data_IF_380393548373
#
_entry.id   IF_380393548373
#
_cell.length_a   1.000
_cell.length_b   1.000
_cell.length_c   1.000
_cell.angle_alpha   90.00
_cell.angle_beta   90.00
_cell.angle_gamma   90.00
#
_symmetry.space_group_name_H-M   'P 1'
#
loop_
_entity.id
_entity.type
_entity.pdbx_description
1 polymer ?
#
# COMPACT_ATOMS: atom_id res chain seq x y z
N UNK A 1 71.02 25.67 -31.40
CA UNK A 1 71.42 26.07 -32.70
C UNK A 1 70.78 25.36 -33.72
N UNK A 2 70.39 26.13 -35.07
CA UNK A 2 69.99 26.99 -35.39
C UNK A 2 69.03 27.11 -36.71
N UNK A 3 67.77 28.08 -36.91
CA UNK A 3 68.02 29.63 -37.71
C UNK A 3 66.52 29.97 -37.03
N UNK A 4 66.41 31.15 -36.74
CA UNK A 4 67.14 32.40 -37.40
C UNK A 4 66.97 33.29 -38.61
N UNK A 5 66.36 34.23 -39.36
CA UNK A 5 66.18 35.09 -40.30
C UNK A 5 64.73 35.68 -40.84
N UNK A 6 65.07 36.64 -41.00
CA UNK A 6 64.57 38.23 -40.94
C UNK A 6 64.09 39.06 -41.17
N UNK A 7 63.68 40.02 -40.80
CA UNK A 7 63.09 41.86 -41.54
C UNK A 7 62.88 41.55 -42.40
N UNK A 8 61.92 42.12 -41.98
CA UNK A 8 62.21 43.80 -43.39
C UNK A 8 60.95 44.87 -43.38
N UNK A 9 61.10 45.84 -42.84
CA UNK A 9 60.12 47.37 -42.72
C UNK A 9 59.66 47.54 -43.97
N UNK A 10 58.53 48.55 -44.07
CA UNK A 10 57.83 49.68 -44.92
C UNK A 10 56.83 50.00 -44.10
N UNK A 11 57.28 50.80 -43.72
CA UNK A 11 56.36 52.26 -44.47
C UNK A 11 55.35 52.68 -44.59
N UNK A 12 54.96 54.07 -44.12
CA UNK A 12 53.94 55.20 -44.89
C UNK A 12 52.20 54.49 -45.24
N UNK A 13 51.51 54.61 -44.68
CA UNK A 13 50.30 56.00 -45.25
C UNK A 13 49.62 56.15 -43.92
N UNK A 14 49.74 57.88 -43.47
CA UNK A 14 48.96 58.33 -42.84
C UNK A 14 47.37 58.53 -43.63
N UNK A 15 46.58 58.19 -43.79
CA UNK A 15 45.53 58.41 -44.57
C UNK A 15 44.37 58.58 -42.62
N UNK A 16 44.65 59.91 -42.53
CA UNK A 16 42.98 60.53 -41.64
C UNK A 16 41.99 60.05 -41.93
N UNK A 17 41.15 58.90 -41.46
CA UNK A 17 39.80 58.87 -41.95
C UNK A 17 39.00 60.32 -41.26
N UNK A 18 38.45 60.84 -42.44
CA UNK A 18 37.54 62.38 -41.89
C UNK A 18 36.61 61.98 -41.05
N UNK A 19 36.92 63.11 -40.48
CA UNK A 19 36.40 63.47 -39.10
C UNK A 19 34.29 63.74 -39.88
N UNK A 20 33.74 62.47 -39.16
CA UNK A 20 32.47 62.28 -39.60
C UNK A 20 31.55 63.48 -38.32
N UNK A 21 30.45 64.11 -39.02
CA UNK A 21 29.74 65.22 -38.31
C UNK A 21 29.02 63.90 -37.02
N UNK A 22 29.78 64.37 -36.02
CA UNK A 22 28.92 63.73 -34.88
C UNK A 22 27.84 65.03 -34.89
N UNK A 23 26.41 64.10 -35.42
CA UNK A 23 24.99 64.24 -35.55
C UNK A 23 24.88 64.93 -33.49
N UNK A 24 24.19 66.28 -33.23
CA UNK A 24 24.09 65.95 -31.55
C UNK A 24 22.79 65.15 -31.18
N UNK A 25 23.82 64.25 -29.91
CA UNK A 25 22.95 63.86 -29.41
C UNK A 25 22.37 64.45 -28.59
N UNK A 26 20.61 64.16 -29.48
CA UNK A 26 19.49 65.22 -28.46
C UNK A 26 19.94 64.12 -26.84
N UNK A 27 20.04 65.32 -25.95
CA UNK A 27 19.99 64.76 -24.77
C UNK A 27 18.34 64.64 -24.59
N UNK A 28 18.08 63.29 -24.07
CA UNK A 28 17.21 62.61 -23.54
C UNK A 28 16.25 64.12 -22.29
N UNK A 29 15.00 64.11 -23.20
CA UNK A 29 14.49 65.23 -21.82
C UNK A 29 14.60 64.67 -20.40
N UNK A 30 14.16 64.95 -19.59
CA UNK A 30 13.95 65.12 -17.89
C UNK A 30 12.85 63.63 -17.95
N UNK A 31 11.63 64.68 -18.46
CA UNK A 31 10.69 63.80 -19.28
C UNK A 31 10.49 62.58 -19.49
N UNK A 32 11.39 62.33 -20.62
CA UNK A 32 11.35 61.14 -21.43
C UNK A 32 12.23 59.93 -20.68
N UNK A 33 13.24 60.34 -19.88
CA UNK A 33 13.60 59.30 -18.81
C UNK A 33 12.47 59.21 -17.98
N UNK A 34 11.54 60.25 -17.14
CA UNK A 34 10.81 60.15 -16.02
C UNK A 34 9.87 58.82 -16.96
N UNK A 35 9.19 59.42 -18.28
CA UNK A 35 8.36 58.08 -18.99
C UNK A 35 8.44 56.94 -18.83
N UNK A 36 9.82 56.21 -19.65
CA UNK A 36 10.62 55.27 -19.84
C UNK A 36 10.76 54.68 -18.60
N UNK A 37 11.25 55.27 -17.43
CA UNK A 37 11.28 54.45 -16.08
C UNK A 37 9.71 53.91 -15.56
N UNK A 38 8.72 55.06 -15.83
CA UNK A 38 7.05 54.72 -15.33
C UNK A 38 6.72 53.52 -15.95
N UNK A 39 7.19 53.52 -17.59
CA UNK A 39 6.78 52.12 -18.50
C UNK A 39 7.41 51.15 -18.41
N UNK A 40 8.70 51.26 -18.08
CA UNK A 40 9.55 49.95 -16.93
C UNK A 40 8.89 49.11 -16.38
N UNK A 41 9.06 50.41 -15.06
CA UNK A 41 8.23 49.50 -13.69
C UNK A 41 7.10 49.19 -13.90
N UNK A 42 6.08 50.18 -15.09
CA UNK A 42 4.58 49.38 -14.73
C UNK A 42 4.78 47.53 -15.78
N UNK A 43 5.95 47.84 -16.61
CA UNK A 43 5.73 46.56 -17.37
C UNK A 43 6.25 45.41 -16.48
N UNK A 44 7.67 45.58 -15.62
CA UNK A 44 8.19 44.66 -14.39
C UNK A 44 6.56 44.35 -13.65
N UNK A 45 6.08 45.50 -13.00
CA UNK A 45 5.05 45.45 -12.12
C UNK A 45 4.06 43.91 -12.50
N UNK A 46 3.17 44.47 -13.82
CA UNK A 46 2.46 43.31 -14.31
C UNK A 46 3.18 42.10 -14.82
N UNK A 47 4.67 41.70 -15.28
CA UNK A 47 5.12 40.70 -15.03
C UNK A 47 5.54 39.97 -13.78
N UNK A 48 5.70 40.08 -12.80
CA UNK A 48 5.88 39.71 -11.52
C UNK A 48 4.80 39.44 -11.22
N UNK A 49 3.77 39.75 -11.09
CA UNK A 49 2.26 39.48 -11.32
C UNK A 49 1.52 38.69 -11.67
N UNK A 50 1.65 38.21 -13.28
CA UNK A 50 1.48 36.91 -13.79
C UNK A 50 2.46 35.73 -13.57
N UNK A 51 4.07 36.21 -13.18
CA UNK A 51 4.63 34.99 -13.16
C UNK A 51 4.19 34.27 -11.38
N UNK A 52 3.25 35.57 -10.62
CA UNK A 52 3.48 34.84 -9.12
C UNK A 52 2.19 33.91 -9.14
N UNK A 53 1.18 33.74 -10.05
CA UNK A 53 -0.29 32.80 -9.81
C UNK A 53 0.03 31.81 -10.81
N UNK A 54 0.92 31.68 -11.56
CA UNK A 54 1.52 30.48 -12.56
C UNK A 54 2.27 29.75 -11.54
N UNK A 55 2.97 30.33 -10.42
CA UNK A 55 4.34 29.39 -9.33
C UNK A 55 3.17 28.87 -8.45
N UNK A 56 1.92 29.50 -8.16
CA UNK A 56 1.26 29.20 -6.95
C UNK A 56 0.35 27.97 -7.74
N UNK A 57 -0.04 28.13 -8.68
CA UNK A 57 -1.25 26.96 -9.18
C UNK A 57 -0.07 26.11 -9.63
N UNK A 58 1.16 25.82 -10.23
CA UNK A 58 1.57 24.86 -10.27
C UNK A 58 1.96 23.53 -8.97
N UNK A 59 2.45 24.45 -7.80
CA UNK A 59 2.20 23.89 -6.49
C UNK A 59 1.21 23.46 -5.97
N UNK A 60 0.12 24.17 -6.24
CA UNK A 60 -1.17 23.59 -5.99
C UNK A 60 -1.19 21.91 -6.81
N UNK A 61 -1.09 21.94 -8.30
CA UNK A 61 -1.13 20.95 -8.92
C UNK A 61 -0.27 19.62 -8.42
N UNK A 62 0.84 20.41 -7.95
CA UNK A 62 2.52 19.27 -7.44
C UNK A 62 1.12 18.46 -6.13
N UNK A 63 0.96 19.46 -5.06
CA UNK A 63 0.52 18.72 -3.85
C UNK A 63 -0.90 17.97 -4.10
N UNK A 64 -1.63 18.17 -5.35
CA UNK A 64 -2.99 16.76 -5.20
C UNK A 64 -2.10 15.98 -6.17
N UNK A 65 -1.10 15.86 -7.25
CA UNK A 65 -0.27 14.97 -7.78
C UNK A 65 -0.01 14.23 -6.62
N UNK A 66 0.76 14.55 -5.65
CA UNK A 66 1.51 14.43 -4.81
C UNK A 66 0.21 13.47 -3.15
N UNK A 67 -0.65 14.04 -3.54
CA UNK A 67 -1.67 13.14 -2.64
C UNK A 67 -2.37 12.02 -3.28
N UNK A 68 -1.94 11.97 -4.75
CA UNK A 68 -2.69 10.54 -5.44
C UNK A 68 -1.27 9.59 -5.10
N UNK A 69 0.15 10.17 -5.52
CA UNK A 69 0.99 9.39 -5.20
C UNK A 69 0.61 8.57 -3.64
N UNK A 70 0.65 9.47 -2.41
CA UNK A 70 0.89 8.83 -1.40
C UNK A 70 -0.37 8.05 -1.58
N UNK A 71 -1.93 7.59 -1.82
CA UNK A 71 -2.59 7.02 -2.07
C UNK A 71 -2.17 6.04 -2.85
N UNK A 72 -1.78 6.09 -3.61
CA UNK A 72 -1.34 4.91 -4.65
C UNK A 72 0.02 4.11 -3.40
N UNK A 73 0.54 4.49 -2.92
CA UNK A 73 2.17 3.84 -2.06
C UNK A 73 1.35 3.14 -1.17
N UNK A 74 0.36 4.35 -0.13
CA UNK A 74 -0.63 3.35 0.49
C UNK A 74 -1.14 1.79 0.35
N UNK A 75 -1.73 1.64 -1.07
CA UNK A 75 -3.21 1.31 -1.12
C UNK A 75 -2.67 0.37 -2.83
N UNK A 76 -1.83 1.01 -3.24
CA UNK A 76 -1.32 0.12 -4.36
C UNK A 76 -2.15 1.23 -5.23
N UNK A 77 -1.92 0.46 -6.71
CA UNK A 77 -2.57 0.70 -7.74
C UNK A 77 -3.55 -0.15 -8.04
N UNK A 78 -4.98 0.10 -7.33
CA UNK A 78 -5.68 -0.34 -8.11
C UNK A 78 -6.29 0.11 -9.64
N UNK A 79 -5.36 -0.45 -10.58
CA UNK A 79 -5.52 -0.52 -12.27
C UNK A 79 -6.96 -0.63 -12.08
N UNK A 80 -7.71 -0.27 -13.20
CA UNK A 80 -9.30 -0.30 -13.71
C UNK A 80 -9.24 -1.89 -14.51
N UNK A 81 -8.10 -2.57 -14.15
CA UNK A 81 -7.94 -4.27 -14.82
C UNK A 81 -7.95 -5.31 -14.00
N UNK A 82 -9.04 -6.03 -13.91
CA UNK A 82 -9.03 -7.17 -12.78
C UNK A 82 -7.90 -7.83 -12.95
N UNK A 83 -6.73 -8.36 -11.94
CA UNK A 83 -5.99 -9.39 -11.84
C UNK A 83 -4.42 -8.33 -11.58
N UNK A 84 -4.59 -7.22 -11.88
CA UNK A 84 -3.54 -6.41 -11.55
C UNK A 84 -2.71 -6.66 -9.97
N UNK A 85 -1.29 -6.79 -10.10
CA UNK A 85 -0.84 -7.42 -8.38
C UNK A 85 -1.23 -6.13 -7.38
N UNK A 86 -2.08 -7.14 -6.60
CA UNK A 86 -2.53 -6.10 -5.24
C UNK A 86 -0.89 -6.28 -4.35
N UNK A 87 -1.01 -4.85 -4.01
CA UNK A 87 0.86 -4.44 -3.84
C UNK A 87 0.12 -3.04 -2.92
N UNK A 88 1.09 -2.27 -2.61
CA UNK A 88 1.34 -0.95 -1.99
C UNK A 88 1.54 -1.60 -0.64
N UNK A 89 1.68 -0.37 0.53
CA UNK A 89 1.86 -0.74 1.94
C UNK A 89 1.03 -1.78 2.75
N UNK A 90 -0.49 -1.32 2.70
CA UNK A 90 -1.46 -2.38 2.99
C UNK A 90 -1.10 -3.67 2.34
N UNK A 91 -1.16 -4.00 1.33
CA UNK A 91 -0.96 -5.53 0.46
C UNK A 91 -0.04 -6.00 1.48
N UNK A 92 1.33 -5.55 1.18
CA UNK A 92 2.48 -6.13 1.88
C UNK A 92 2.82 -6.39 3.66
N UNK A 93 2.32 -5.32 3.99
CA UNK A 93 2.34 -5.02 5.88
C UNK A 93 0.66 -5.15 6.28
N UNK A 94 -0.28 -5.47 5.69
CA UNK A 94 -1.90 -5.97 6.57
C UNK A 94 -2.09 -4.78 7.30
N UNK A 95 -1.60 -3.65 7.57
CA UNK A 95 -2.04 -2.62 8.28
C UNK A 95 -1.42 -1.28 7.52
N UNK A 96 -1.90 0.20 8.12
CA UNK A 96 -1.81 1.63 7.48
C UNK A 96 -0.48 1.99 7.95
N UNK A 97 0.17 2.56 7.45
CA UNK A 97 1.49 3.37 7.78
C UNK A 97 1.35 4.03 8.97
N UNK A 98 1.96 4.03 10.13
CA UNK A 98 1.64 5.09 11.37
C UNK A 98 2.58 6.47 11.13
N UNK A 99 3.17 6.02 10.13
CA UNK A 99 3.44 7.56 9.63
C UNK A 99 4.16 7.99 7.97
N UNK A 100 4.33 8.66 7.43
CA UNK A 100 4.46 8.66 6.16
C UNK A 100 6.22 8.56 5.69
N UNK A 101 6.98 8.04 6.70
CA UNK A 101 8.31 8.20 6.62
C UNK A 101 8.63 6.57 6.59
N UNK A 102 7.53 6.02 7.18
CA UNK A 102 6.90 4.35 7.20
C UNK A 102 7.17 4.18 5.51
N UNK A 103 6.74 5.11 4.86
CA UNK A 103 6.14 4.84 3.21
C UNK A 103 7.56 4.79 2.47
N UNK A 104 8.71 5.23 2.81
CA UNK A 104 10.24 5.22 2.61
C UNK A 104 10.54 4.33 3.06
N UNK A 105 11.24 3.88 4.59
CA UNK A 105 12.03 3.18 5.42
C UNK A 105 11.04 2.59 6.31
N UNK A 106 11.53 1.15 6.52
CA UNK A 106 11.13 0.26 7.32
C UNK A 106 10.60 0.91 8.69
N UNK A 107 11.85 0.96 9.35
CA UNK A 107 11.84 1.45 10.78
C UNK A 107 11.67 0.27 11.50
N UNK A 108 10.78 -0.01 12.46
CA UNK A 108 10.66 -1.58 13.03
C UNK A 108 9.91 -2.71 12.45
N UNK A 109 9.43 -2.36 11.45
CA UNK A 109 8.78 -3.33 10.55
C UNK A 109 9.71 -4.15 9.66
N UNK A 110 9.65 -5.63 10.00
CA UNK A 110 10.10 -6.55 9.23
C UNK A 110 10.08 -6.60 7.81
N UNK A 111 11.22 -6.62 7.19
CA UNK A 111 11.45 -6.52 5.79
C UNK A 111 10.89 -7.15 4.91
N UNK A 112 10.36 -7.04 3.68
CA UNK A 112 9.74 -8.16 2.58
C UNK A 112 10.54 -9.16 2.43
N UNK A 113 10.04 -10.36 2.87
CA UNK A 113 10.73 -11.75 2.49
C UNK A 113 9.59 -12.99 2.32
N UNK A 114 10.18 -14.07 1.50
CA UNK A 114 8.96 -14.94 1.52
C UNK A 114 8.86 -15.40 2.65
N UNK A 115 7.57 -15.17 3.10
CA UNK A 115 7.70 -15.99 4.60
C UNK A 115 6.31 -17.22 4.56
N UNK A 116 6.88 -18.39 5.38
CA UNK A 116 5.92 -19.03 5.99
C UNK A 116 5.00 -18.58 6.87
N UNK A 117 3.30 -19.01 5.85
CA UNK A 117 2.12 -18.34 7.09
C UNK A 117 2.16 -19.61 8.17
N UNK A 118 1.81 -19.15 9.29
CA UNK A 118 1.19 -19.47 10.83
C UNK A 118 -0.08 -19.86 11.12
N UNK A 119 -0.03 -21.32 11.45
CA UNK A 119 -1.56 -21.77 12.02
C UNK A 119 -1.19 -21.48 13.75
N UNK A 120 -2.02 -21.24 13.78
CA UNK A 120 -1.89 -21.37 15.26
C UNK A 120 -3.23 -22.03 15.31
N UNK A 121 -3.70 -22.95 16.44
CA UNK A 121 -4.75 -23.97 16.80
C UNK A 121 -5.81 -23.18 17.88
N UNK A 122 -5.08 -22.45 18.12
CA UNK A 122 -5.79 -21.90 19.55
C UNK A 122 -5.42 -19.89 19.72
N UNK A 123 -5.80 -19.31 18.59
CA UNK A 123 -5.35 -17.73 17.90
C UNK A 123 -6.19 -16.81 19.32
N UNK A 124 -5.87 -15.87 20.07
CA UNK A 124 -5.89 -14.83 20.83
C UNK A 124 -7.86 -14.88 20.29
N UNK A 125 -8.65 -14.72 21.24
CA UNK A 125 -10.73 -14.51 20.61
C UNK A 125 -10.01 -13.44 20.42
N UNK A 126 -9.60 -11.79 20.54
CA UNK A 126 -10.38 -11.15 20.49
C UNK A 126 -9.00 -10.08 19.32
N UNK A 127 -8.40 -10.58 19.36
CA UNK A 127 -7.38 -9.58 18.39
C UNK A 127 -7.14 -10.70 16.81
N UNK A 128 -7.69 -12.28 16.62
CA UNK A 128 -7.61 -13.22 15.95
C UNK A 128 -6.02 -13.63 15.48
N UNK A 129 -5.52 -13.38 16.58
CA UNK A 129 -3.37 -13.66 16.36
C UNK A 129 -3.50 -14.65 17.32
N UNK A 130 -2.34 -14.88 16.77
CA UNK A 130 -1.35 -15.89 17.30
C UNK A 130 -1.00 -15.99 18.96
N UNK A 131 -1.38 -16.95 19.65
CA UNK A 131 -0.94 -16.62 20.86
C UNK A 131 0.88 -17.13 21.15
N UNK A 132 1.58 -17.42 20.31
CA UNK A 132 2.80 -18.01 20.14
C UNK A 132 3.09 -19.79 20.74
N UNK A 133 2.16 -20.56 21.20
CA UNK A 133 1.94 -21.74 22.09
C UNK A 133 2.18 -22.89 21.25
N UNK A 134 1.35 -22.99 20.20
CA UNK A 134 1.21 -24.22 19.48
C UNK A 134 1.33 -23.38 17.73
N UNK A 135 2.32 -23.03 17.66
CA UNK A 135 2.14 -22.46 16.01
C UNK A 135 2.78 -23.47 15.32
N UNK A 136 2.26 -24.02 14.35
CA UNK A 136 2.52 -24.76 12.85
C UNK A 136 2.69 -23.76 12.10
N UNK A 137 4.01 -24.14 11.39
CA UNK A 137 4.54 -23.12 10.00
C UNK A 137 4.52 -23.52 9.33
N UNK A 138 3.96 -23.34 7.82
CA UNK A 138 3.06 -23.69 6.78
C UNK A 138 4.57 -23.62 5.55
N UNK A 139 5.10 -24.82 5.46
CA UNK A 139 6.67 -24.96 4.89
C UNK A 139 6.80 -25.77 3.01
N UNK A 140 5.44 -25.73 2.71
CA UNK A 140 5.22 -25.79 1.72
C UNK A 140 5.41 -24.51 0.39
N UNK A 141 6.00 -24.60 -0.70
CA UNK A 141 6.48 -23.82 -1.28
C UNK A 141 5.21 -23.30 -2.16
N UNK A 142 4.11 -24.30 -2.39
CA UNK A 142 3.11 -23.57 -3.19
C UNK A 142 2.05 -22.33 -1.36
N UNK A 143 2.57 -22.71 -0.16
CA UNK A 143 1.68 -21.98 0.68
C UNK A 143 2.71 -20.44 0.89
N UNK A 144 4.32 -20.61 0.65
CA UNK A 144 4.66 -19.12 1.36
C UNK A 144 3.98 -18.06 0.62
N UNK A 145 4.06 -16.89 0.84
CA UNK A 145 3.67 -15.92 0.73
C UNK A 145 4.45 -14.49 0.82
N UNK A 146 4.94 -13.77 -0.14
CA UNK A 146 5.87 -12.93 0.36
C UNK A 146 5.28 -11.69 1.15
N UNK A 147 5.80 -10.85 2.03
CA UNK A 147 4.69 -10.21 3.33
C UNK A 147 6.28 -9.50 3.68
N UNK A 148 5.59 -8.13 4.09
CA UNK A 148 7.00 -7.43 4.62
C UNK A 148 7.50 -6.28 3.92
N UNK A 149 7.97 -5.46 4.24
CA UNK A 149 7.89 -3.74 4.01
C UNK A 149 9.42 -4.08 2.89
N UNK A 150 8.21 -3.54 1.82
CA UNK A 150 9.29 -3.36 0.40
C UNK A 150 10.62 -2.34 0.47
N UNK A 151 10.76 -1.51 1.38
CA UNK A 151 11.49 -0.53 1.11
C UNK A 151 10.53 1.16 0.75
N UNK A 152 11.00 1.10 -0.17
CA UNK A 152 10.49 2.78 -0.92
C UNK A 152 9.35 2.15 -1.22
N UNK A 153 8.28 2.82 -1.02
CA UNK A 153 6.96 2.69 -1.85
C UNK A 153 6.67 3.76 -2.46
N UNK A 154 7.14 5.10 -2.19
CA UNK A 154 6.93 6.13 -3.19
C UNK A 154 8.02 6.10 -4.47
N UNK A 155 8.60 5.25 -4.41
CA UNK A 155 9.43 5.17 -5.90
C UNK A 155 10.47 5.18 -6.41
N UNK A 156 11.61 6.31 -5.28
CA UNK A 156 12.34 7.57 -5.27
C UNK A 156 11.14 8.86 -5.52
N UNK A 157 10.32 8.79 -5.42
CA UNK A 157 10.09 10.26 -5.71
C UNK A 157 10.03 11.27 -4.24
N UNK A 158 10.85 10.70 -3.06
CA UNK A 158 11.53 11.56 -2.44
C UNK A 158 12.63 12.17 -2.73
N UNK A 159 12.49 13.31 -2.28
CA UNK A 159 13.92 14.44 -2.43
C UNK A 159 14.30 14.49 -1.13
N UNK A 160 15.95 13.98 -0.94
CA UNK A 160 16.66 13.86 0.20
C UNK A 160 16.21 13.26 1.00
N UNK A 161 15.33 12.11 0.75
CA UNK A 161 14.35 11.23 1.98
C UNK A 161 13.46 11.86 2.09
N UNK A 162 12.89 13.26 1.80
CA UNK A 162 11.33 13.54 1.90
C UNK A 162 10.86 13.99 1.08
N UNK A 163 9.30 13.76 1.58
CA UNK A 163 8.49 13.94 0.63
C UNK A 163 7.34 14.26 0.92
N UNK A 164 7.70 16.16 0.84
CA UNK A 164 6.88 17.26 1.08
C UNK A 164 5.59 18.08 -0.02
N UNK A 165 4.84 18.41 0.67
CA UNK A 165 3.96 19.07 -0.31
C UNK A 165 4.68 19.51 -1.64
N UNK A 166 2.98 20.67 -2.45
CA UNK A 166 4.16 21.46 -3.31
C UNK A 166 4.58 22.91 -3.20
N UNK A 167 4.17 22.97 -1.76
CA UNK A 167 4.21 24.51 -0.89
C UNK A 167 5.95 24.10 -0.27
N UNK A 168 6.30 23.07 0.34
CA UNK A 168 7.64 22.92 0.80
C UNK A 168 7.26 22.87 2.55
N UNK A 169 5.67 22.86 2.90
CA UNK A 169 5.22 22.79 4.37
C UNK A 169 6.46 22.25 4.82
N UNK A 170 6.76 22.88 6.01
CA UNK A 170 7.26 22.00 7.77
C UNK A 170 6.65 21.84 8.82
N UNK A 171 6.85 20.90 9.26
CA UNK A 171 6.25 21.02 10.97
C UNK A 171 7.21 21.82 11.64
N UNK A 172 6.53 22.71 12.39
CA UNK A 172 7.21 22.90 13.41
C UNK A 172 7.75 22.34 15.09
N UNK A 173 7.12 20.93 14.94
CA UNK A 173 7.40 20.11 15.33
C UNK A 173 8.81 19.18 14.46
N UNK A 174 9.84 19.29 14.67
CA UNK A 174 11.11 18.63 14.25
C UNK A 174 10.85 16.89 13.83
N UNK A 175 10.51 16.62 15.34
CA UNK A 175 10.37 15.30 15.26
C UNK A 175 9.21 14.74 14.62
N UNK A 176 7.86 15.39 14.31
CA UNK A 176 6.90 15.51 13.27
C UNK A 176 7.12 15.70 11.77
N UNK A 177 8.05 16.37 11.63
CA UNK A 177 8.53 16.94 10.13
C UNK A 177 9.41 15.71 10.01
N UNK A 178 10.18 14.92 10.52
CA UNK A 178 11.22 13.79 10.19
C UNK A 178 9.98 12.69 9.98
N UNK A 179 9.36 12.77 10.83
CA UNK A 179 8.32 11.25 10.09
C UNK A 179 6.73 11.59 8.95
N UNK A 180 6.31 12.97 9.09
CA UNK A 180 5.59 13.32 8.49
C UNK A 180 6.02 14.38 6.84
N UNK A 181 7.02 14.89 7.09
CA UNK A 181 7.55 15.58 5.91
C UNK A 181 6.71 16.85 5.52
N UNK A 182 5.90 17.90 6.57
CA UNK A 182 5.16 18.51 7.02
C UNK A 182 3.97 18.73 6.33
N UNK A 183 2.99 17.18 6.04
CA UNK A 183 2.09 16.85 6.00
C UNK A 183 1.61 16.92 7.27
N UNK A 184 0.08 17.17 7.32
CA UNK A 184 -0.97 16.71 8.61
C UNK A 184 -1.42 15.12 8.55
N UNK A 185 -1.40 14.51 9.98
CA UNK A 185 -1.61 13.24 9.99
C UNK A 185 -2.57 13.26 10.47
N UNK A 186 -3.73 12.09 10.54
CA UNK A 186 -4.68 12.06 11.79
C UNK A 186 -5.16 10.29 11.23
N UNK A 187 -4.65 9.83 12.41
CA UNK A 187 -4.98 7.94 12.41
C UNK A 187 -6.23 8.04 13.80
N UNK A 188 -7.25 7.45 12.93
CA UNK A 188 -7.89 6.72 13.58
C UNK A 188 -7.92 5.22 13.73
N UNK A 189 -7.46 4.68 14.74
CA UNK A 189 -7.77 3.12 15.06
C UNK A 189 -9.24 2.75 15.07
N UNK A 190 -9.89 3.09 16.04
CA UNK A 190 -10.91 2.43 16.02
C UNK A 190 -11.68 2.58 14.58
N UNK A 191 -11.46 3.67 14.13
CA UNK A 191 -12.64 3.92 12.77
C UNK A 191 -11.48 3.01 11.26
N UNK A 192 -10.44 2.76 11.47
CA UNK A 192 -9.40 2.20 10.77
C UNK A 192 -9.24 3.16 9.61
N UNK A 193 -9.11 4.75 9.78
CA UNK A 193 -8.43 5.78 8.76
C UNK A 193 -7.90 5.82 9.07
N UNK A 194 -7.20 6.58 7.61
CA UNK A 194 -5.99 7.43 7.74
C UNK A 194 -6.46 8.80 6.55
N UNK A 195 -5.85 10.16 7.63
CA UNK A 195 -6.01 11.53 6.68
C UNK A 195 -4.55 11.97 6.59
N UNK A 196 -4.22 12.48 5.35
CA UNK A 196 -3.38 13.01 4.98
C UNK A 196 -3.42 14.45 4.28
N UNK A 197 -3.31 15.46 5.34
CA UNK A 197 -3.16 17.20 4.89
C UNK A 197 -2.16 17.72 4.26
N UNK A 198 -2.47 18.30 3.25
CA UNK A 198 -1.39 19.71 3.36
C UNK A 198 -2.11 20.96 3.71
N UNK A 199 -1.40 21.93 4.58
CA UNK A 199 -1.98 23.04 5.00
C UNK A 199 -1.87 24.23 3.90
N UNK A 200 -1.76 24.31 2.83
CA UNK A 200 -1.20 24.81 1.97
C UNK A 200 -0.50 26.14 1.58
N UNK A 201 -0.88 27.21 0.98
CA UNK A 201 0.68 27.93 1.37
C UNK A 201 0.77 29.25 2.42
N UNK A 202 -0.24 28.70 3.55
CA UNK A 202 -0.17 29.64 4.36
C UNK A 202 0.29 28.58 5.77
N UNK A 203 0.68 27.59 5.77
CA UNK A 203 0.88 26.09 6.50
C UNK A 203 0.24 26.42 8.10
N UNK A 204 -1.42 26.90 7.11
CA UNK A 204 -2.05 26.91 8.16
C UNK A 204 -3.42 25.74 8.11
N UNK A 205 -3.94 25.72 9.32
CA UNK A 205 -5.54 24.99 8.92
C UNK A 205 -6.63 25.79 8.85
N UNK A 206 -7.13 25.09 7.64
CA UNK A 206 -8.01 26.49 7.18
C UNK A 206 -8.09 26.75 5.53
N UNK A 207 -8.02 28.55 5.51
CA UNK A 207 -7.30 28.92 4.57
C UNK A 207 -8.68 29.06 3.31
N UNK A 208 -8.60 29.93 2.25
CA UNK A 208 -8.77 29.92 1.17
C UNK A 208 -7.72 29.78 -0.05
N UNK A 209 -8.15 29.81 -1.42
CA UNK A 209 -7.73 29.56 -3.00
C UNK A 209 -6.57 28.34 -1.89
N UNK A 210 -5.18 29.33 -2.52
CA UNK A 210 -4.26 28.52 -2.34
C UNK A 210 -3.95 28.28 -1.02
N UNK A 211 -4.01 28.57 0.18
CA UNK A 211 -4.63 28.77 1.69
C UNK A 211 -5.07 27.33 1.91
N UNK A 212 -6.29 26.90 0.79
CA UNK A 212 -6.98 25.41 1.14
C UNK A 212 -6.34 24.51 1.83
N UNK A 213 -6.77 23.86 2.60
CA UNK A 213 -6.38 22.51 3.03
C UNK A 213 -6.30 21.61 2.12
N UNK A 214 -6.33 20.73 1.71
CA UNK A 214 -6.00 19.85 1.03
C UNK A 214 -5.92 18.32 1.21
N UNK A 215 -6.76 17.52 1.27
CA UNK A 215 -7.19 16.03 2.15
C UNK A 215 -7.25 14.91 1.25
N UNK A 216 -6.22 14.21 1.59
CA UNK A 216 -6.21 12.52 1.34
C UNK A 216 -7.05 12.06 2.46
N UNK A 217 -8.17 11.46 2.14
CA UNK A 217 -8.85 10.53 2.89
C UNK A 217 -8.94 8.94 2.72
N UNK A 218 -7.85 7.80 3.17
CA UNK A 218 -8.61 6.58 3.31
C UNK A 218 -9.16 5.70 4.21
N UNK A 219 -10.25 5.44 3.74
CA UNK A 219 -11.56 4.84 5.19
C UNK A 219 -11.04 3.41 5.35
N UNK A 220 -11.85 2.93 6.36
CA UNK A 220 -12.10 1.42 6.02
C UNK A 220 -12.28 0.88 4.96
N UNK A 221 -13.22 1.05 4.47
CA UNK A 221 -13.53 0.40 3.08
C UNK A 221 -12.83 0.48 2.14
N UNK A 222 -11.68 1.81 1.85
CA UNK A 222 -10.50 2.10 0.92
C UNK A 222 -9.62 0.49 1.00
N UNK A 223 -9.21 -0.23 1.87
CA UNK A 223 -8.11 -1.06 2.26
C UNK A 223 -9.00 -2.10 2.92
N UNK A 224 -9.63 -2.23 3.40
CA UNK A 224 -10.16 -4.03 4.20
C UNK A 224 -11.42 -4.23 3.27
N UNK A 225 -11.62 -5.31 3.47
CA UNK A 225 -12.46 -6.24 3.19
C UNK A 225 -13.64 -6.67 4.51
N UNK A 226 -14.89 -6.94 4.38
CA UNK A 226 -15.29 -7.76 5.25
C UNK A 226 -15.40 -9.09 5.39
N UNK A 227 -15.40 -9.86 6.01
CA UNK A 227 -15.32 -11.24 5.83
C UNK A 227 -16.83 -11.56 6.14
N UNK A 228 -17.70 -11.24 6.32
CA UNK A 228 -18.59 -11.49 6.41
C UNK A 228 -19.34 -11.36 5.11
N UNK A 229 -20.27 -12.78 4.49
CA UNK A 229 -20.42 -12.83 3.35
C UNK A 229 -19.77 -13.46 2.19
N UNK A 230 -18.08 -13.65 2.95
CA UNK A 230 -16.92 -14.07 1.82
C UNK A 230 -17.60 -15.53 2.24
N UNK A 231 -17.93 -16.64 0.73
CA UNK A 231 -18.08 -17.82 0.97
C UNK A 231 -16.95 -18.70 -0.02
N UNK A 232 -16.38 -19.60 0.51
CA UNK A 232 -15.65 -20.64 0.18
C UNK A 232 -16.21 -21.92 -0.49
N UNK A 233 -16.00 -22.39 -1.59
CA UNK A 233 -16.19 -23.43 -2.23
C UNK A 233 -15.18 -24.52 -1.84
N UNK A 234 -15.24 -25.80 -1.22
CA UNK A 234 -13.83 -26.20 -1.15
C UNK A 234 -14.15 -27.76 -1.98
N UNK A 235 -14.06 -27.99 -2.84
CA UNK A 235 -14.14 -29.26 -3.85
C UNK A 235 -12.20 -30.17 -4.07
N UNK A 236 -13.03 -31.34 -3.95
CA UNK A 236 -12.19 -32.91 -3.41
C UNK A 236 -11.89 -32.92 -4.93
N UNK A 237 -10.51 -32.90 -5.79
CA UNK A 237 -10.24 -33.77 -6.37
C UNK A 237 -8.89 -35.01 -6.22
N UNK A 238 -8.84 -34.69 -5.29
CA UNK A 238 -7.81 -36.01 -4.73
C UNK A 238 -7.60 -37.36 -5.37
N UNK A 239 -8.61 -37.97 -5.80
CA UNK A 239 -8.90 -39.08 -6.00
C UNK A 239 -8.69 -39.86 -5.04
N UNK A 240 -9.11 -39.33 -3.51
CA UNK A 240 -9.20 -40.18 -2.03
C UNK A 240 -10.31 -39.22 -1.50
N UNK A 241 -11.06 -39.96 -0.81
CA UNK A 241 -12.15 -39.57 0.21
C UNK A 241 -11.55 -38.91 1.43
N UNK A 242 -12.44 -37.90 1.73
CA UNK A 242 -12.20 -37.17 3.01
C UNK A 242 -13.44 -38.03 4.03
N UNK A 243 -13.08 -38.91 4.68
CA UNK A 243 -14.35 -39.56 5.59
C UNK A 243 -15.35 -38.45 6.19
N UNK A 244 -16.41 -38.84 6.94
CA UNK A 244 -17.02 -37.87 7.61
C UNK A 244 -16.32 -37.48 9.06
N UNK A 245 -16.13 -36.06 9.25
CA UNK A 245 -15.51 -35.55 10.20
C UNK A 245 -16.01 -34.01 10.57
N UNK A 246 -15.75 -32.99 11.61
CA UNK A 246 -15.83 -32.29 11.66
C UNK A 246 -14.66 -31.14 10.96
N UNK A 247 -15.43 -30.35 10.14
CA UNK A 247 -14.30 -29.16 8.93
C UNK A 247 -14.67 -28.20 9.35
N UNK A 248 -13.66 -27.46 8.93
CA UNK A 248 -14.13 -25.65 9.05
C UNK A 248 -12.48 -25.43 7.62
N UNK A 249 -12.95 -24.16 7.28
CA UNK A 249 -11.90 -23.39 6.61
C UNK A 249 -11.69 -22.09 7.68
N UNK A 250 -10.02 -21.94 7.48
CA UNK A 250 -9.21 -21.22 7.96
C UNK A 250 -8.79 -20.31 6.63
N UNK A 251 -8.35 -18.87 7.13
CA UNK A 251 -7.87 -17.97 6.65
C UNK A 251 -7.02 -17.30 7.31
N UNK A 252 -5.75 -17.13 7.01
CA UNK A 252 -4.31 -16.95 7.65
C UNK A 252 -4.31 -15.50 6.79
N UNK A 253 -3.87 -14.26 7.68
CA UNK A 253 -3.73 -13.00 7.37
C UNK A 253 -2.33 -12.89 8.22
N UNK A 254 -1.91 -12.13 6.98
CA UNK A 254 -0.26 -11.35 7.50
C UNK A 254 -0.53 -9.75 7.97
N UNK A 255 0.09 -9.99 9.46
CA UNK A 255 0.33 -7.97 9.49
C UNK A 255 1.77 -7.66 9.92
N UNK A 256 2.13 -6.97 9.54
CA UNK A 256 3.47 -6.22 10.19
C UNK A 256 3.33 -5.25 10.93
N UNK A 257 4.12 -5.92 12.22
CA UNK A 257 3.87 -4.51 13.59
C UNK A 257 5.01 -4.51 13.76
N UNK A 258 5.38 -3.04 14.83
CA UNK A 258 6.54 -2.90 15.65
C UNK A 258 7.16 -4.24 16.55
N UNK A 259 6.32 -5.14 16.75
CA UNK A 259 6.65 -6.11 17.44
C UNK A 259 6.96 -7.21 16.44
N UNK A 260 7.30 -7.54 15.24
CA UNK A 260 7.46 -8.35 14.46
C UNK A 260 6.28 -8.91 13.39
N UNK A 261 6.30 -9.46 11.98
CA UNK A 261 5.47 -10.22 11.56
C UNK A 261 4.67 -10.86 12.51
N UNK A 262 3.29 -11.20 12.17
CA UNK A 262 2.27 -11.71 13.21
C UNK A 262 1.06 -12.69 11.91
N UNK A 263 0.56 -13.38 12.63
CA UNK A 263 -0.30 -14.15 11.19
C UNK A 263 -1.63 -14.47 12.43
N UNK A 264 -2.79 -13.59 11.87
CA UNK A 264 -4.30 -13.87 12.53
C UNK A 264 -4.45 -14.69 11.94
N UNK A 265 -5.26 -16.01 12.63
CA UNK A 265 -6.36 -16.60 11.94
C UNK A 265 -7.84 -16.28 12.04
N UNK A 266 -8.61 -16.21 10.98
CA UNK A 266 -9.90 -16.12 10.98
C UNK A 266 -10.52 -17.45 10.42
N UNK A 267 -12.27 -18.38 10.96
CA UNK A 267 -12.32 -19.59 10.73
C UNK A 267 -13.86 -19.72 10.81
N UNK A 268 -14.44 -20.39 9.68
CA UNK A 268 -15.76 -20.70 9.31
C UNK A 268 -16.34 -20.87 10.56
N UNK A 269 -17.57 -21.42 10.60
CA UNK A 269 -18.12 -22.48 11.58
C UNK A 269 -17.83 -23.53 11.11
N UNK A 270 -18.19 -24.48 12.11
CA UNK A 270 -17.62 -26.32 12.27
C UNK A 270 -18.80 -26.54 11.13
N UNK A 271 -18.54 -27.21 9.82
CA UNK A 271 -19.49 -28.03 9.41
C UNK A 271 -19.32 -29.65 9.96
N UNK A 272 -19.98 -30.29 11.01
CA UNK A 272 -20.28 -31.40 11.76
C UNK A 272 -20.49 -32.94 10.96
N UNK A 273 -19.52 -33.61 11.05
CA UNK A 273 -19.49 -35.08 10.47
C UNK A 273 -19.94 -35.01 9.15
N UNK A 274 -18.69 -33.92 8.41
CA UNK A 274 -19.58 -34.13 6.79
C UNK A 274 -17.89 -35.04 6.27
N UNK A 275 -18.23 -35.49 4.85
CA UNK A 275 -17.41 -35.74 4.28
C UNK A 275 -17.35 -35.46 2.56
N UNK A 276 -16.10 -35.28 2.39
CA UNK A 276 -15.55 -34.96 0.93
C UNK A 276 -15.46 -35.85 -0.06
N UNK A 277 -16.40 -36.46 -1.35
CA UNK A 277 -15.91 -37.46 -2.34
C UNK A 277 -14.75 -36.93 -3.18
N UNK A 278 -13.75 -37.59 -3.08
CA UNK A 278 -12.70 -37.16 -4.02
C UNK A 278 -12.27 -38.01 -5.20
N UNK A 279 -13.11 -39.44 -5.33
CA UNK A 279 -13.08 -40.25 -6.36
C UNK A 279 -13.90 -40.14 -7.51
N UNK A 280 -15.34 -39.14 -7.05
CA UNK A 280 -16.31 -38.89 -8.00
C UNK A 280 -17.68 -40.23 -8.20
N UNK A 281 -17.38 -40.92 -7.31
CA UNK A 281 -18.36 -42.01 -7.70
C UNK A 281 -20.04 -41.61 -6.69
N UNK A 282 -19.62 -40.70 -5.60
CA UNK A 282 -20.96 -40.24 -4.94
C UNK A 282 -20.94 -40.66 -3.15
N UNK A 283 -20.05 -41.12 -2.52
CA UNK A 283 -19.62 -42.41 -1.95
C UNK A 283 -18.82 -42.21 -1.30
N UNK A 284 -18.31 -42.29 0.16
CA UNK A 284 -17.45 -42.00 1.04
C UNK A 284 -17.39 -42.96 1.97
N UNK A 285 -17.25 -43.77 2.10
CA UNK A 285 -17.41 -45.41 3.04
C UNK A 285 -18.44 -46.49 2.71
N UNK A 286 -19.73 -45.78 1.45
CA UNK A 286 -21.00 -46.42 1.36
C UNK A 286 -21.92 -45.26 2.06
N UNK A 287 -21.30 -44.37 2.41
CA UNK A 287 -22.33 -43.19 2.63
C UNK A 287 -22.38 -42.48 1.54
N UNK A 288 -23.47 -41.20 1.29
CA UNK A 288 -23.77 -40.80 -0.10
C UNK A 288 -23.02 -39.12 0.55
N UNK A 289 -22.38 -38.81 -0.18
CA UNK A 289 -20.92 -37.51 -0.26
C UNK A 289 -20.77 -36.94 -1.11
N UNK A 290 -21.15 -35.73 -1.48
CA UNK A 290 -20.62 -34.19 -2.49
C UNK A 290 -19.26 -34.14 -2.48
N UNK A 291 -18.59 -34.27 -3.80
CA UNK A 291 -17.06 -33.64 -4.05
C UNK A 291 -17.31 -32.33 -3.67
N UNK A 292 -18.39 -31.68 -3.41
CA UNK A 292 -17.90 -30.31 -2.94
C UNK A 292 -19.06 -30.01 -1.38
N UNK A 293 -18.16 -29.14 -1.11
CA UNK A 293 -18.61 -27.82 0.42
C UNK A 293 -18.06 -26.57 0.07
N UNK A 294 -19.87 -25.45 0.45
CA UNK A 294 -19.68 -24.89 0.89
C UNK A 294 -19.67 -23.92 2.29
N UNK A 295 -18.30 -23.50 2.64
CA UNK A 295 -17.91 -22.80 4.11
C UNK A 295 -18.72 -20.97 4.03
N UNK A 296 -18.97 -20.56 5.25
CA UNK A 296 -18.72 -19.05 4.98
C UNK A 296 -18.51 -18.39 6.13
N UNK A 297 -17.80 -17.64 5.78
CA UNK A 297 -17.47 -16.47 7.29
C UNK A 297 -18.04 -15.91 7.91
N UNK A 298 -18.15 -15.95 9.57
CA UNK A 298 -18.81 -15.13 10.31
C UNK A 298 -18.53 -13.57 10.10
N UNK A 299 -19.21 -12.78 10.78
CA UNK A 299 -18.44 -11.53 10.82
C UNK A 299 -17.37 -11.48 11.88
N UNK A 300 -17.34 -12.22 12.44
CA UNK A 300 -16.02 -12.24 13.77
C UNK A 300 -15.26 -13.34 13.34
N UNK A 301 -14.26 -13.30 14.91
CA UNK A 301 -13.02 -14.14 14.26
C UNK A 301 -13.10 -15.80 13.76
N UNK A 302 -14.28 -15.81 14.64
CA UNK A 302 -14.83 -17.45 14.93
C UNK A 302 -16.22 -17.27 14.81
N UNK A 303 -17.21 -18.74 14.65
CA UNK A 303 -18.40 -18.40 14.98
C UNK A 303 -18.85 -18.53 16.41
N UNK A 304 -19.28 -17.51 16.75
CA UNK A 304 -19.85 -17.75 18.15
C UNK A 304 -18.90 -16.92 19.07
N UNK A 305 -17.56 -16.29 18.31
CA UNK A 305 -17.21 -15.33 19.63
C UNK A 305 -18.04 -13.95 18.91
N UNK A 306 -17.18 -12.92 20.17
CA UNK A 306 -18.16 -11.77 20.45
C UNK A 306 -17.76 -10.56 20.64
N UNK A 307 -16.41 -10.88 21.19
CA UNK A 307 -15.37 -10.05 21.92
C UNK A 307 -14.46 -9.64 20.49
N UNK A 308 -14.20 -9.76 19.87
CA UNK A 308 -13.21 -9.30 18.12
C UNK A 308 -14.51 -8.07 17.65
N UNK A 309 -15.46 -8.36 17.58
CA UNK A 309 -16.16 -7.51 16.99
C UNK A 309 -16.08 -7.71 15.15
N UNK A 310 -16.81 -6.93 14.63
CA UNK A 310 -17.06 -7.07 13.21
C UNK A 310 -15.24 -7.32 12.50
N UNK A 311 -15.53 -8.37 11.81
CA UNK A 311 -13.75 -8.56 11.73
C UNK A 311 -13.71 -8.25 9.81
N UNK A 312 -12.32 -7.73 9.90
CA UNK A 312 -11.84 -7.06 8.47
C UNK A 312 -10.57 -7.52 8.37
N UNK A 313 -10.28 -7.98 6.47
CA UNK A 313 -9.08 -8.36 6.58
C UNK A 313 -8.53 -6.93 5.56
N UNK A 314 -6.78 -6.87 5.49
CA UNK A 314 -6.55 -5.90 4.99
C UNK A 314 -6.34 -6.76 3.27
N UNK A 315 -6.44 -5.73 2.14
CA UNK A 315 -6.43 -6.11 0.90
C UNK A 315 -5.19 -6.84 0.74
N UNK A 316 -4.62 -7.79 -0.19
CA UNK A 316 -3.65 -8.28 -0.26
C UNK A 316 -3.74 -9.73 -0.73
N UNK A 317 -2.91 -10.35 -0.89
CA UNK A 317 -2.26 -12.12 -1.05
C UNK A 317 -3.22 -12.45 0.82
N UNK A 318 -3.81 -13.78 0.97
CA UNK A 318 -3.77 -14.50 1.94
C UNK A 318 -3.76 -15.97 1.90
N UNK A 319 -3.66 -16.27 2.59
CA UNK A 319 -4.16 -18.37 2.35
C UNK A 319 -5.54 -18.73 3.41
N UNK A 320 -6.32 -19.46 2.29
CA UNK A 320 -7.29 -20.71 2.43
C UNK A 320 -6.45 -21.79 2.82
N UNK A 321 -6.86 -22.60 3.66
CA UNK A 321 -6.57 -23.67 4.87
C UNK A 321 -8.02 -24.45 4.57
N UNK A 322 -8.09 -25.68 4.36
CA UNK A 322 -8.99 -26.89 5.04
C UNK A 322 -8.73 -27.25 6.24
N UNK A 323 -9.05 -27.00 7.32
CA UNK A 323 -8.84 -27.75 8.75
C UNK A 323 -9.95 -28.58 9.41
N UNK A 324 -9.11 -29.58 10.32
CA UNK A 324 -10.47 -30.71 10.95
C UNK A 324 -9.69 -30.54 12.13
N UNK A 325 -11.15 -31.22 13.08
CA UNK A 325 -11.48 -30.67 14.38
C UNK A 325 -11.96 -31.96 14.96
N UNK A 326 -11.64 -32.63 16.19
CA UNK A 326 -11.88 -33.37 16.94
C UNK A 326 -12.72 -33.25 18.27
N UNK A 327 -13.00 -31.89 17.92
CA UNK A 327 -14.44 -31.77 18.90
C UNK A 327 -15.25 -30.63 18.31
N UNK A 328 -15.96 -30.06 19.13
CA UNK A 328 -17.50 -29.67 18.77
C UNK A 328 -16.96 -27.46 18.68
N UNK A 329 -16.01 -27.27 18.82
CA UNK A 329 -15.15 -25.93 19.21
C UNK A 329 -14.10 -25.94 18.53
N UNK A 330 -14.65 -24.66 18.03
CA UNK A 330 -13.41 -23.72 16.96
C UNK A 330 -12.58 -23.69 17.98
N UNK A 331 -10.81 -23.65 17.44
CA UNK A 331 -9.79 -22.74 18.35
C UNK A 331 -9.36 -23.09 19.90
N UNK A 332 -9.57 -24.92 20.01
CA UNK A 332 -8.98 -25.52 20.51
C UNK A 332 -7.59 -26.59 20.44
N UNK A 333 -7.06 -26.74 20.81
CA UNK A 333 -5.62 -27.60 21.34
C UNK A 333 -6.16 -29.26 20.04
N UNK A 334 -7.26 -28.96 19.92
CA UNK A 334 -7.37 -30.59 18.97
C UNK A 334 -7.80 -29.76 17.52
N UNK A 335 -8.04 -28.14 17.25
CA UNK A 335 -7.94 -28.14 15.56
C UNK A 335 -6.51 -28.22 15.06
N UNK A 336 -6.93 -28.96 13.83
CA UNK A 336 -5.59 -29.63 13.18
C UNK A 336 -5.80 -29.01 11.35
N UNK A 337 -4.26 -28.88 10.74
CA UNK A 337 -4.76 -28.18 9.29
C UNK A 337 -4.79 -29.85 8.77
N UNK A 338 -5.90 -30.13 7.89
CA UNK A 338 -6.40 -31.28 7.23
C UNK A 338 -5.65 -31.57 6.52
N UNK A 339 -4.21 -31.98 6.77
CA UNK A 339 -3.40 -32.87 6.21
C UNK A 339 -2.33 -34.12 6.31
N UNK A 340 -2.98 -34.75 7.60
CA UNK A 340 -2.08 -35.70 8.18
C UNK A 340 -3.12 -36.62 9.30
N UNK A 341 -3.48 -37.37 9.04
CA UNK A 341 -3.82 -38.15 10.21
C UNK A 341 -2.89 -39.73 9.94
N UNK A 342 -2.08 -40.08 10.67
CA UNK A 342 -1.05 -41.05 10.42
C UNK A 342 -1.85 -42.02 9.89
N UNK A 343 -0.95 -42.50 8.95
CA UNK A 343 -1.10 -43.91 8.10
C UNK A 343 -1.68 -43.43 6.45
N UNK A 344 -2.32 -42.80 5.50
CA UNK A 344 -2.18 -42.47 4.65
C UNK A 344 -0.93 -41.44 4.42
N UNK A 345 -0.32 -42.24 2.82
CA UNK A 345 0.80 -41.90 2.75
C UNK A 345 0.87 -40.50 1.38
N UNK A 346 -0.37 -39.98 1.18
CA UNK A 346 -0.79 -39.14 0.35
C UNK A 346 -1.16 -37.78 0.61
N UNK A 347 -0.01 -36.69 -0.12
CA UNK A 347 0.12 -35.22 0.35
C UNK A 347 -1.12 -34.62 -0.87
N UNK A 348 -2.27 -34.37 -0.25
CA UNK A 348 -3.01 -33.48 -1.17
C UNK A 348 -2.50 -32.26 -0.69
N UNK A 349 -2.69 -30.91 -1.74
CA UNK A 349 -3.31 -29.76 -1.34
C UNK A 349 -4.63 -29.67 -0.22
N UNK A 350 -4.45 -29.08 0.54
CA UNK A 350 -5.33 -28.22 1.35
C UNK A 350 -5.66 -27.06 1.67
N UNK A 351 -4.59 -26.03 0.92
CA UNK A 351 -4.57 -25.12 0.68
C UNK A 351 -5.20 -23.92 -0.55
N UNK A 352 -5.40 -22.53 -0.35
CA UNK A 352 -5.63 -22.41 -1.59
C UNK A 352 -4.65 -20.81 -1.28
N UNK A 353 -4.52 -20.10 -1.59
CA UNK A 353 -3.94 -18.59 -2.16
C UNK A 353 -5.25 -17.87 -2.75
N UNK A 354 -5.69 -16.75 -1.75
CA UNK A 354 -6.87 -15.80 -2.16
C UNK A 354 -6.15 -14.34 -2.36
N UNK A 355 -6.47 -13.70 -3.26
CA UNK A 355 -6.34 -11.88 -3.53
C UNK A 355 -7.75 -11.62 -2.77
N UNK A 356 -7.70 -10.64 -1.65
CA UNK A 356 -9.11 -10.31 -1.36
C UNK A 356 -8.67 -8.49 -1.56
N UNK A 357 -9.74 -8.02 -2.25
CA UNK A 357 -9.78 -6.79 -2.84
C UNK A 357 -11.14 -5.75 -2.17
N UNK A 358 -10.81 -4.47 -1.51
CA UNK A 358 -12.08 -3.90 -1.50
C UNK A 358 -12.59 -3.50 -2.79
N UNK A 359 -14.00 -3.52 -2.40
CA UNK A 359 -15.20 -3.06 -3.54
C UNK A 359 -15.43 -4.38 -4.42
N UNK A 360 -14.52 -5.22 -4.57
CA UNK A 360 -14.68 -6.54 -5.44
C UNK A 360 -15.31 -7.36 -4.76
N UNK A 361 -16.47 -7.93 -5.03
CA UNK A 361 -17.05 -9.17 -4.86
C UNK A 361 -16.25 -10.35 -5.05
N UNK A 362 -15.29 -10.84 -3.91
CA UNK A 362 -15.24 -12.11 -4.35
C UNK A 362 -15.90 -13.44 -4.80
N UNK A 363 -15.71 -13.33 -6.03
CA UNK A 363 -16.28 -14.34 -7.14
C UNK A 363 -16.01 -15.36 -6.06
N UNK A 364 -16.88 -16.63 -5.89
CA UNK A 364 -17.01 -17.92 -5.40
C UNK A 364 -15.52 -18.34 -5.46
N UNK A 365 -14.91 -18.06 -4.06
CA UNK A 365 -13.62 -18.32 -3.65
C UNK A 365 -13.80 -19.78 -3.83
N UNK A 366 -12.65 -20.77 -4.74
CA UNK A 366 -12.81 -21.95 -4.95
C UNK A 366 -11.63 -23.11 -4.04
N UNK A 367 -11.36 -23.40 -3.61
CA UNK A 367 -10.28 -24.31 -2.70
C UNK A 367 -10.27 -25.61 -3.73
N UNK A 368 -9.87 -26.24 -4.01
CA UNK A 368 -9.50 -27.21 -5.08
C UNK A 368 -8.40 -27.94 -4.21
N UNK A 369 -8.80 -29.42 -3.82
CA UNK A 369 -7.99 -30.10 -2.92
C UNK A 369 -7.57 -30.70 -4.41
N UNK A 370 -5.80 -31.12 -4.65
CA UNK A 370 -5.29 -31.63 -5.74
C UNK A 370 -4.48 -32.99 -5.00
#
# INVERSE_FOLDING_TARGET
MPKAHARQAARSLWQAPGQAPWRAAGGFTLIELLVVVAILTSVSLLAFGVSSEDRAQIRYDDTRERLKQLRSAILGQLGPAPGKAIGGFVADNGDLPGDLATLLQRGSLVEQAVVSPQFDPQPVAASCAGSGSDVIALSDNAALLVKGHRGDYLGGLAFNGRFRDGWGNESADASDDARNFGWSLAIDSSARSLAVSSLGADNAVGGDDYASDHVLNVTKTDWLVPLQGISVTVVNFTQQDIAARNLSVSLLVFRNNSSGGEWLRYSTPIAASTCLDGTGDGLVNGISCSQSLVFSFDANCKAGDSSSGPSWVPQGQHLLLLTAHSSANLWDGSDAIEHDRAGTSTKYRYFTRVNLVPGQRPADIRMELR
#
